data_IF_005224781629
#
_entry.id   IF_005224781629
#
_cell.length_a   1.000
_cell.length_b   1.000
_cell.length_c   1.000
_cell.angle_alpha   90.00
_cell.angle_beta   90.00
_cell.angle_gamma   90.00
#
_symmetry.space_group_name_H-M   'P 1'
#
loop_
_entity.id
_entity.type
_entity.pdbx_description
1 polymer ?
#
# COMPACT_ATOMS: atom_id res chain seq x y z
N UNK A 1 -52.73 -4.32 3.94
CA UNK A 1 -51.80 -4.62 5.23
C UNK A 1 -50.53 -5.25 5.13
N UNK A 2 -49.42 -4.49 4.90
CA UNK A 2 -48.40 -5.52 4.76
C UNK A 2 -47.67 -5.57 6.42
N UNK A 3 -47.37 -6.86 6.69
CA UNK A 3 -46.93 -7.25 8.22
C UNK A 3 -45.71 -6.86 8.37
N UNK A 4 -45.71 -6.20 9.92
CA UNK A 4 -44.13 -5.75 10.30
C UNK A 4 -43.04 -6.56 10.03
N UNK A 5 -41.85 -5.86 10.25
CA UNK A 5 -40.75 -6.51 9.31
C UNK A 5 -40.14 -7.39 10.55
N UNK A 6 -39.57 -8.44 10.24
CA UNK A 6 -38.82 -9.52 11.06
C UNK A 6 -37.67 -8.50 10.97
N UNK A 7 -37.51 -8.25 12.49
CA UNK A 7 -36.15 -7.85 13.09
C UNK A 7 -35.62 -8.55 12.16
N UNK A 8 -34.33 -8.13 11.51
CA UNK A 8 -32.63 -9.12 11.16
C UNK A 8 -32.62 -9.07 12.56
N UNK A 9 -32.20 -10.86 12.66
CA UNK A 9 -31.17 -11.40 13.51
C UNK A 9 -29.98 -10.62 14.19
N UNK A 10 -30.34 -9.71 15.34
CA UNK A 10 -28.57 -9.30 15.42
C UNK A 10 -28.10 -10.48 15.76
N UNK A 11 -27.08 -10.54 14.95
CA UNK A 11 -26.06 -11.67 15.46
C UNK A 11 -25.57 -11.42 16.87
N UNK A 12 -25.64 -12.03 17.83
CA UNK A 12 -25.00 -11.84 19.17
C UNK A 12 -23.85 -12.76 18.65
N UNK A 13 -22.78 -11.34 18.25
CA UNK A 13 -21.29 -11.36 18.05
C UNK A 13 -21.07 -11.81 19.42
N UNK A 14 -20.11 -12.50 20.44
CA UNK A 14 -19.84 -12.29 21.31
C UNK A 14 -18.53 -11.41 20.92
N UNK A 15 -18.64 -10.09 21.28
CA UNK A 15 -17.74 -9.23 21.14
C UNK A 15 -16.43 -8.80 22.21
N UNK A 16 -16.34 -9.79 22.78
CA UNK A 16 -15.72 -10.19 24.05
C UNK A 16 -14.65 -11.16 23.66
N UNK A 17 -14.90 -12.59 22.81
CA UNK A 17 -14.37 -13.34 22.32
C UNK A 17 -13.82 -12.89 21.04
N UNK A 18 -14.16 -11.49 20.20
CA UNK A 18 -13.84 -11.57 19.33
C UNK A 18 -12.64 -10.83 18.88
N UNK A 19 -12.45 -9.40 20.42
CA UNK A 19 -12.02 -8.89 20.74
C UNK A 19 -10.33 -9.56 21.32
N UNK A 20 -10.68 -10.73 22.24
CA UNK A 20 -9.92 -11.32 22.64
C UNK A 20 -8.96 -12.35 21.78
N UNK A 21 -9.22 -12.52 20.29
CA UNK A 21 -8.88 -13.00 19.65
C UNK A 21 -7.87 -12.29 18.46
N UNK A 22 -8.62 -10.85 18.31
CA UNK A 22 -7.80 -9.77 17.81
C UNK A 22 -6.68 -9.51 18.19
N UNK A 23 -6.80 -9.25 19.61
CA UNK A 23 -5.82 -9.09 20.52
C UNK A 23 -4.44 -10.19 20.90
N UNK A 24 -5.05 -11.39 20.56
CA UNK A 24 -3.94 -12.57 20.35
C UNK A 24 -3.39 -12.39 19.22
N UNK A 25 -4.37 -12.24 18.04
CA UNK A 25 -3.25 -11.89 17.02
C UNK A 25 -2.37 -11.09 16.61
N UNK A 26 -2.91 -9.63 17.48
CA UNK A 26 -1.98 -8.39 17.25
C UNK A 26 -0.66 -8.83 18.20
N UNK A 27 -0.88 -9.73 19.38
CA UNK A 27 0.33 -9.97 20.30
C UNK A 27 1.37 -10.82 19.26
N UNK A 28 0.97 -11.58 18.29
CA UNK A 28 1.73 -12.43 17.68
C UNK A 28 2.52 -11.88 16.68
N UNK A 29 1.63 -11.01 15.73
CA UNK A 29 1.98 -10.29 14.66
C UNK A 29 2.96 -8.81 15.01
N UNK A 30 2.58 -8.34 15.83
CA UNK A 30 3.63 -7.01 16.72
C UNK A 30 4.60 -7.04 17.78
N UNK A 31 4.40 -8.49 18.35
CA UNK A 31 5.77 -8.75 19.69
C UNK A 31 6.22 -8.28 20.19
N UNK A 32 7.78 -7.37 20.28
CA UNK A 32 8.04 -6.26 20.95
C UNK A 32 6.98 -5.07 20.40
N UNK A 33 6.77 -4.68 19.67
CA UNK A 33 6.09 -3.64 19.35
C UNK A 33 4.99 -3.16 20.03
N UNK A 34 3.98 -3.79 20.31
CA UNK A 34 2.99 -4.33 21.48
C UNK A 34 3.20 -4.50 23.06
N UNK A 35 2.45 -3.40 23.66
CA UNK A 35 2.66 -3.80 25.21
C UNK A 35 0.98 -2.67 25.95
N UNK A 36 0.89 -3.19 27.32
CA UNK A 36 0.28 -3.04 28.18
C UNK A 36 0.37 -1.72 28.21
N UNK A 37 -0.11 -0.38 28.80
CA UNK A 37 -0.13 0.48 29.24
C UNK A 37 -1.61 1.10 30.05
N UNK A 38 -0.68 1.79 31.31
CA UNK A 38 -1.41 1.95 32.56
C UNK A 38 -1.50 3.48 33.26
N UNK A 39 -1.97 4.01 34.23
CA UNK A 39 -1.12 5.38 34.57
C UNK A 39 -1.64 6.12 33.83
N UNK A 40 -0.57 7.11 33.89
CA UNK A 40 -0.71 8.18 32.99
C UNK A 40 -0.86 8.14 31.48
N UNK A 41 -0.28 6.94 30.68
CA UNK A 41 -0.60 7.04 29.20
C UNK A 41 -1.68 5.70 28.74
N UNK A 42 -2.67 5.67 29.39
CA UNK A 42 -3.24 5.16 29.61
C UNK A 42 -4.59 5.81 28.71
N UNK A 43 -5.61 5.71 27.94
CA UNK A 43 -6.38 6.31 28.03
C UNK A 43 -7.84 6.60 28.87
N UNK A 44 -7.60 8.05 29.79
CA UNK A 44 -8.77 8.46 30.63
C UNK A 44 -10.24 7.99 30.36
N UNK A 45 -10.83 7.55 31.15
CA UNK A 45 -11.98 6.82 31.06
C UNK A 45 -12.00 5.90 30.43
N UNK A 46 -11.14 4.83 30.00
CA UNK A 46 -11.09 3.21 29.13
C UNK A 46 -11.75 2.62 30.73
N UNK A 47 -13.12 2.03 30.64
CA UNK A 47 -13.49 1.04 31.50
C UNK A 47 -13.94 -0.49 31.03
N UNK A 48 -13.84 -0.63 29.90
CA UNK A 48 -14.04 -2.01 29.04
C UNK A 48 -12.78 -2.87 29.21
N UNK A 49 -11.99 -2.45 28.28
CA UNK A 49 -10.43 -2.99 28.36
C UNK A 49 -9.78 -2.52 28.70
N UNK A 50 -8.66 -3.05 29.02
CA UNK A 50 -7.15 -2.67 29.57
C UNK A 50 -6.72 -1.83 27.82
N UNK A 51 -5.79 -0.27 28.29
CA UNK A 51 -4.87 0.11 27.27
C UNK A 51 -4.18 -1.13 27.17
N UNK A 52 -3.56 -0.45 25.94
CA UNK A 52 -2.70 -1.52 24.99
C UNK A 52 -1.89 -0.02 24.19
N UNK A 53 -0.48 -0.24 24.04
CA UNK A 53 0.11 1.17 23.04
C UNK A 53 0.80 -0.20 22.07
N UNK A 54 0.82 0.19 20.89
CA UNK A 54 1.59 -0.34 19.73
C UNK A 54 2.78 1.04 19.15
N UNK A 55 3.66 0.00 18.90
CA UNK A 55 5.17 1.40 18.86
C UNK A 55 5.44 1.31 17.37
N UNK A 56 5.50 2.56 16.77
CA UNK A 56 5.29 2.03 15.48
C UNK A 56 6.93 3.11 14.61
N UNK A 57 7.62 2.75 14.20
CA UNK A 57 8.72 3.53 13.09
C UNK A 57 8.31 3.62 12.08
N UNK A 58 8.54 4.36 11.57
CA UNK A 58 8.76 4.79 9.79
C UNK A 58 9.24 3.89 9.25
N UNK A 59 10.41 2.85 9.32
CA UNK A 59 10.98 2.20 8.89
C UNK A 59 10.35 0.85 8.87
N UNK A 60 10.57 -0.06 7.77
CA UNK A 60 10.20 -1.30 8.59
C UNK A 60 10.92 -2.57 8.29
N UNK A 61 10.82 -3.77 8.59
CA UNK A 61 11.47 -4.83 8.89
C UNK A 61 13.14 -5.08 8.22
N UNK A 62 13.63 -4.74 8.72
CA UNK A 62 15.25 -4.66 7.78
C UNK A 62 15.68 -3.83 6.85
N UNK A 63 14.86 -2.48 7.20
CA UNK A 63 15.44 -1.28 7.22
C UNK A 63 16.31 -1.24 7.51
N UNK A 64 17.59 0.07 7.64
CA UNK A 64 18.68 0.59 8.92
C UNK A 64 17.90 1.80 8.99
N UNK A 65 18.35 2.37 9.51
CA UNK A 65 17.94 3.51 10.42
C UNK A 65 19.16 4.32 10.66
N UNK A 66 18.63 5.54 9.28
CA UNK A 66 20.14 6.59 10.03
C UNK A 66 20.09 7.42 11.31
N UNK A 67 20.86 6.79 12.35
CA UNK A 67 20.71 7.38 13.46
C UNK A 67 21.49 9.02 13.60
N UNK A 68 21.64 9.76 12.51
CA UNK A 68 22.08 11.22 12.28
C UNK A 68 20.37 12.11 12.28
N UNK A 69 19.38 10.93 11.30
CA UNK A 69 18.00 11.61 10.80
C UNK A 69 17.36 11.25 12.04
N UNK A 70 17.01 12.50 12.25
CA UNK A 70 15.64 12.55 13.70
C UNK A 70 14.32 12.04 13.16
N UNK A 71 13.96 12.32 11.65
CA UNK A 71 12.71 11.66 11.42
C UNK A 71 12.85 10.48 11.16
N UNK A 72 13.80 9.94 11.10
CA UNK A 72 13.83 8.47 10.78
C UNK A 72 13.73 7.70 11.94
N UNK A 73 14.60 8.26 13.13
CA UNK A 73 14.38 7.79 14.31
C UNK A 73 13.35 7.55 15.41
N UNK A 74 12.05 8.79 14.45
CA UNK A 74 11.38 8.92 15.33
C UNK A 74 9.77 7.86 15.47
N UNK A 75 9.44 7.82 16.38
CA UNK A 75 8.72 6.59 17.58
C UNK A 75 7.14 7.43 17.77
N UNK A 76 6.18 7.05 17.61
CA UNK A 76 4.51 6.90 17.28
C UNK A 76 3.91 5.93 18.13
N UNK A 77 3.75 6.58 19.28
CA UNK A 77 3.13 5.24 20.02
C UNK A 77 1.25 5.33 19.63
N UNK A 78 0.80 4.48 19.51
CA UNK A 78 -0.96 4.67 19.21
C UNK A 78 -0.89 3.66 20.52
N UNK A 79 -2.32 4.56 21.44
CA UNK A 79 -2.74 3.67 22.67
C UNK A 79 -4.25 3.69 22.23
N UNK A 80 -4.52 2.05 22.15
CA UNK A 80 -5.71 2.11 22.21
C UNK A 80 -6.45 1.60 23.39
N UNK A 81 -7.90 1.00 23.21
CA UNK A 81 -9.01 0.57 24.47
C UNK A 81 -10.24 -0.08 23.33
N UNK A 82 -10.56 -1.22 23.65
CA UNK A 82 -11.71 -1.95 22.92
C UNK A 82 -12.71 -1.34 23.56
N UNK A 83 -13.73 -0.66 22.98
CA UNK A 83 -15.42 -0.13 23.41
C UNK A 83 -16.10 -1.67 23.94
N UNK A 84 -17.25 -1.59 24.06
CA UNK A 84 -18.00 -2.49 23.91
C UNK A 84 -18.53 -3.04 23.18
N UNK A 85 -18.76 -2.21 22.13
CA UNK A 85 -19.38 -2.38 21.03
C UNK A 85 -18.44 -2.63 20.11
N UNK A 86 -17.18 -2.82 20.50
CA UNK A 86 -15.84 -3.05 19.03
C UNK A 86 -16.50 -4.24 18.99
N UNK A 87 -16.03 -4.34 17.20
CA UNK A 87 -15.71 -3.61 16.43
C UNK A 87 -16.89 -2.87 15.51
N UNK A 88 -17.88 -3.20 16.07
CA UNK A 88 -19.05 -2.29 15.49
C UNK A 88 -19.16 -0.59 15.74
N UNK A 89 -18.44 -0.38 16.65
CA UNK A 89 -17.88 1.18 16.85
C UNK A 89 -16.32 0.99 16.86
N UNK A 90 -15.83 2.41 16.84
CA UNK A 90 -14.51 2.84 16.62
C UNK A 90 -14.12 2.16 18.59
N UNK A 91 -12.78 2.07 17.91
CA UNK A 91 -11.78 2.17 19.49
C UNK A 91 -11.38 3.61 20.50
N UNK A 92 -11.43 3.02 21.61
CA UNK A 92 -10.69 4.45 21.33
C UNK A 92 -9.39 4.85 21.71
N UNK A 93 -8.88 5.72 20.98
CA UNK A 93 -7.61 6.10 20.56
C UNK A 93 -7.25 7.23 21.00
N UNK A 94 -5.78 7.04 20.84
CA UNK A 94 -4.71 8.08 22.07
C UNK A 94 -3.24 8.20 21.00
N UNK A 95 -2.85 9.26 20.36
CA UNK A 95 -1.39 9.32 19.65
C UNK A 95 -0.70 9.62 20.75
N UNK A 96 0.32 9.39 21.00
CA UNK A 96 1.70 9.92 21.79
C UNK A 96 2.87 9.91 21.01
N UNK A 97 3.79 10.87 21.46
CA UNK A 97 5.30 11.06 20.92
C UNK A 97 5.95 9.98 21.80
N UNK A 98 6.50 8.93 21.64
CA UNK A 98 7.39 8.12 22.51
C UNK A 98 9.05 8.79 22.29
N UNK A 99 9.01 9.16 20.53
CA UNK A 99 10.47 10.18 20.45
C UNK A 99 10.22 10.66 19.31
N UNK A 100 10.78 12.00 19.02
CA UNK A 100 11.02 12.70 18.11
C UNK A 100 9.47 13.35 16.89
N UNK A 101 8.18 13.24 17.53
CA UNK A 101 7.21 13.61 17.19
C UNK A 101 6.40 15.23 17.98
N UNK A 102 6.27 16.26 17.17
CA UNK A 102 5.15 17.64 17.80
C UNK A 102 4.38 17.52 17.61
N UNK A 103 3.63 18.02 19.03
CA UNK A 103 2.32 18.34 19.20
C UNK A 103 0.98 18.54 17.52
N UNK A 104 1.78 19.11 16.98
CA UNK A 104 0.78 19.37 15.53
C UNK A 104 0.94 17.99 14.45
N UNK A 105 1.88 17.16 15.04
CA UNK A 105 2.51 16.30 13.79
C UNK A 105 1.00 14.87 14.49
N UNK A 106 1.11 14.80 16.07
CA UNK A 106 0.12 14.14 16.73
C UNK A 106 -1.17 14.20 16.04
N UNK A 107 -1.99 15.47 16.25
CA UNK A 107 -2.66 16.03 15.54
C UNK A 107 -3.07 15.35 14.24
N UNK A 108 -2.78 15.81 13.38
CA UNK A 108 -2.28 15.59 11.71
C UNK A 108 -2.67 14.00 11.56
N UNK A 109 -1.64 13.03 12.77
CA UNK A 109 -1.67 11.61 12.58
C UNK A 109 -3.18 11.39 13.28
N UNK A 110 -3.62 11.22 14.19
CA UNK A 110 -4.67 11.03 14.68
C UNK A 110 -5.79 11.66 13.98
N UNK A 111 -6.08 12.87 13.53
CA UNK A 111 -7.11 13.00 12.58
C UNK A 111 -7.01 11.91 11.24
N UNK A 112 -5.59 11.41 10.44
CA UNK A 112 -6.03 10.28 9.67
C UNK A 112 -6.73 9.23 9.92
N UNK A 113 -6.29 8.40 11.29
CA UNK A 113 -6.73 7.33 11.82
C UNK A 113 -8.14 7.44 11.72
N UNK A 114 -8.45 8.57 12.89
CA UNK A 114 -10.30 8.84 12.83
C UNK A 114 -10.69 8.68 11.98
N UNK A 115 -10.56 8.99 10.60
CA UNK A 115 -11.48 8.94 9.35
C UNK A 115 -11.15 7.59 8.53
N UNK A 116 -9.77 6.54 8.93
CA UNK A 116 -9.39 5.56 8.78
C UNK A 116 -10.82 4.52 9.43
N UNK A 117 -10.57 4.87 10.72
CA UNK A 117 -11.43 3.98 11.86
C UNK A 117 -12.97 4.40 11.75
N UNK A 118 -13.61 4.77 10.77
CA UNK A 118 -14.87 5.43 10.78
C UNK A 118 -15.10 4.77 9.61
N UNK A 119 -14.28 4.67 8.55
CA UNK A 119 -14.49 3.47 7.10
C UNK A 119 -14.30 2.14 7.67
N UNK A 120 -13.67 1.78 8.30
CA UNK A 120 -13.72 0.32 8.88
C UNK A 120 -14.74 0.05 9.84
N UNK A 121 -15.28 0.82 10.39
CA UNK A 121 -16.48 0.34 11.32
C UNK A 121 -17.58 -1.06 10.40
N UNK A 122 -17.45 -2.08 11.81
CA UNK A 122 -18.39 -3.77 11.43
C UNK A 122 -17.12 -4.66 10.91
N UNK A 123 -15.92 -4.34 11.30
CA UNK A 123 -15.10 -5.01 10.80
C UNK A 123 -13.72 -5.04 12.21
N UNK A 124 -13.14 -5.69 12.63
CA UNK A 124 -11.71 -6.28 13.31
C UNK A 124 -10.40 -4.78 12.93
N UNK A 125 -10.03 -3.40 13.11
CA UNK A 125 -9.27 -2.56 12.63
C UNK A 125 -8.14 -2.12 13.07
N UNK A 126 -7.20 -2.41 14.37
CA UNK A 126 -6.67 -2.26 14.85
C UNK A 126 -5.30 -2.22 13.87
N UNK A 127 -4.72 -3.23 14.02
CA UNK A 127 -3.90 -3.74 12.44
C UNK A 127 -4.41 -2.73 11.88
N UNK A 128 -4.93 -2.76 10.77
CA UNK A 128 -5.06 -1.42 9.35
C UNK A 128 -4.75 -0.31 9.82
N UNK A 129 -5.15 0.45 11.33
CA UNK A 129 -5.50 1.49 11.67
C UNK A 129 -3.20 1.81 12.40
N UNK A 130 -2.64 0.82 12.80
CA UNK A 130 -1.51 0.52 12.54
C UNK A 130 -0.69 0.82 11.43
N UNK A 131 -1.21 -0.25 10.34
CA UNK A 131 -0.50 0.48 8.96
C UNK A 131 -0.88 1.41 8.18
N UNK A 132 -1.40 2.29 8.87
CA UNK A 132 -2.45 3.81 8.15
C UNK A 132 -1.05 4.56 8.74
N UNK A 133 -0.85 4.34 10.47
CA UNK A 133 -0.19 5.21 11.18
C UNK A 133 1.41 5.04 10.87
N UNK A 134 1.69 3.86 10.26
CA UNK A 134 3.19 3.39 9.56
C UNK A 134 3.50 4.15 8.38
N UNK A 135 2.30 3.67 7.22
CA UNK A 135 2.67 4.78 5.97
C UNK A 135 2.52 6.13 6.05
N UNK A 136 2.16 7.10 7.65
CA UNK A 136 1.82 8.35 7.64
C UNK A 136 3.48 8.38 8.25
N UNK A 137 4.25 7.67 8.94
CA UNK A 137 5.50 7.96 9.62
C UNK A 137 6.43 8.11 8.37
N UNK A 138 6.23 6.76 7.82
CA UNK A 138 7.08 6.75 6.21
C UNK A 138 6.75 8.25 5.36
N UNK A 139 6.29 8.21 5.57
CA UNK A 139 5.85 9.65 4.30
C UNK A 139 6.50 10.67 4.78
N UNK A 140 6.50 11.50 6.39
CA UNK A 140 6.66 11.82 7.01
C UNK A 140 8.39 12.17 7.00
N UNK A 141 8.64 10.89 7.24
CA UNK A 141 10.03 10.29 7.24
C UNK A 141 10.70 10.69 5.48
N UNK A 142 9.82 11.24 4.95
CA UNK A 142 10.93 11.11 2.92
C UNK A 142 11.29 9.57 2.70
N UNK A 143 11.00 7.86 3.46
CA UNK A 143 11.00 7.30 2.84
C UNK A 143 10.36 6.96 1.55
N UNK A 144 11.33 6.89 0.80
CA UNK A 144 11.04 6.44 -0.61
C UNK A 144 11.17 4.82 -0.69
N UNK A 145 10.21 3.98 -1.18
CA UNK A 145 10.35 2.73 -1.48
C UNK A 145 10.59 3.09 -2.45
N UNK A 146 12.06 2.46 -3.07
CA UNK A 146 12.76 2.37 -4.01
C UNK A 146 12.11 0.71 -4.67
N UNK A 147 11.15 0.74 -5.90
CA UNK A 147 10.89 -0.25 -6.29
C UNK A 147 11.37 -0.44 -7.21
N UNK A 148 12.48 -1.38 -6.80
CA UNK A 148 13.85 -1.75 -7.84
C UNK A 148 12.59 -2.87 -8.69
N UNK A 149 12.75 -2.22 -9.72
CA UNK A 149 12.21 -3.03 -11.21
C UNK A 149 12.69 -3.95 -11.38
N UNK A 150 11.84 -5.01 -11.26
CA UNK A 150 12.09 -6.78 -11.41
C UNK A 150 12.86 -6.83 -12.94
N UNK A 151 13.67 -7.91 -13.29
CA UNK A 151 14.49 -7.90 -14.39
C UNK A 151 13.20 -7.96 -15.90
N UNK A 152 12.03 -8.77 -15.18
CA UNK A 152 10.84 -9.05 -15.98
C UNK A 152 10.25 -7.61 -16.46
N UNK A 153 9.83 -6.46 -15.58
CA UNK A 153 9.28 -5.14 -15.62
C UNK A 153 10.48 -4.96 -16.35
N UNK A 154 12.16 -4.78 -16.29
CA UNK A 154 12.87 -3.94 -17.37
C UNK A 154 12.19 -4.60 -18.48
N UNK A 155 12.18 -5.79 -18.65
CA UNK A 155 12.22 -6.51 -20.01
C UNK A 155 11.14 -6.34 -21.21
N UNK A 156 10.13 -6.49 -20.18
CA UNK A 156 9.01 -5.76 -20.77
C UNK A 156 8.57 -4.57 -21.48
N UNK A 157 9.18 -3.27 -20.34
CA UNK A 157 9.20 -1.94 -20.69
C UNK A 157 10.25 -1.85 -22.23
N UNK A 158 11.21 -2.48 -22.20
CA UNK A 158 12.14 -2.77 -23.16
C UNK A 158 11.70 -3.10 -24.75
N UNK A 159 10.57 -4.39 -24.57
CA UNK A 159 9.77 -4.81 -25.43
C UNK A 159 9.00 -4.16 -26.15
N UNK A 160 8.07 -3.20 -25.28
CA UNK A 160 6.56 -2.44 -25.63
C UNK A 160 7.43 -1.43 -26.03
N UNK A 161 8.71 -0.86 -26.33
CA UNK A 161 9.62 0.39 -26.95
C UNK A 161 10.01 -0.18 -27.90
N UNK A 162 10.58 -1.62 -28.05
CA UNK A 162 11.03 -1.89 -29.39
C UNK A 162 9.65 -2.07 -30.20
N UNK A 163 8.85 -2.56 -29.25
CA UNK A 163 7.30 -2.89 -30.06
C UNK A 163 6.88 -1.28 -31.13
N UNK A 164 6.97 -0.20 -30.10
CA UNK A 164 6.27 1.07 -30.45
C UNK A 164 7.19 1.75 -31.63
N UNK A 165 8.65 0.89 -31.62
CA UNK A 165 9.44 1.84 -32.57
C UNK A 165 9.59 0.85 -34.14
N UNK A 166 8.85 0.00 -33.45
CA UNK A 166 8.46 -0.71 -35.15
C UNK A 166 7.85 -0.45 -35.84
N UNK A 167 6.52 -0.12 -35.04
CA UNK A 167 5.82 0.28 -35.28
C UNK A 167 5.17 1.58 -36.07
N UNK A 168 6.08 2.60 -35.32
CA UNK A 168 6.23 3.46 -35.76
C UNK A 168 7.11 3.90 -37.47
N UNK A 169 8.40 2.79 -37.71
CA UNK A 169 8.77 2.34 -38.59
C UNK A 169 7.69 2.27 -39.84
N UNK A 170 6.93 0.85 -39.58
CA UNK A 170 6.10 0.36 -40.26
C UNK A 170 4.89 1.49 -40.78
N UNK A 171 4.61 2.47 -39.78
CA UNK A 171 3.57 3.62 -40.35
C UNK A 171 3.95 4.52 -41.01
N UNK A 172 5.25 4.95 -41.14
CA UNK A 172 6.23 6.02 -41.76
C UNK A 172 6.09 5.65 -43.33
N UNK A 173 6.61 3.95 -43.46
CA UNK A 173 6.56 3.33 -44.60
C UNK A 173 8.13 4.00 -44.97
N UNK A 174 8.33 3.69 -46.49
CA UNK A 174 9.96 4.36 -46.89
C UNK A 174 8.95 5.19 -47.87
N UNK A 175 8.98 6.59 -48.09
CA UNK A 175 9.11 7.49 -49.11
C UNK A 175 9.73 6.98 -50.36
N UNK A 176 8.63 6.58 -51.50
CA UNK A 176 8.21 6.07 -53.12
C UNK A 176 9.23 7.98 -53.41
N UNK A 177 10.51 7.87 -53.23
CA UNK A 177 11.73 8.90 -54.03
C UNK A 177 11.67 8.36 -55.64
N UNK A 178 12.25 9.35 -56.32
CA UNK A 178 12.78 8.64 -58.10
C UNK A 178 14.37 7.59 -57.73
N UNK A 179 15.19 8.11 -56.45
CA UNK A 179 16.29 7.37 -56.01
C UNK A 179 16.07 5.49 -55.21
N UNK A 180 14.35 5.80 -54.52
CA UNK A 180 14.16 4.51 -53.88
C UNK A 180 13.44 3.74 -54.88
N UNK A 181 12.81 4.20 -56.12
CA UNK A 181 12.00 3.87 -56.98
C UNK A 181 13.29 2.63 -57.85
N UNK A 182 14.43 3.56 -58.52
CA UNK A 182 15.08 2.84 -59.38
C UNK A 182 15.83 1.37 -58.43
N UNK A 183 16.06 1.64 -57.35
CA UNK A 183 16.92 0.92 -56.34
C UNK A 183 16.09 -0.57 -56.26
N UNK A 184 14.45 -0.54 -56.34
CA UNK A 184 13.63 -1.05 -56.79
C UNK A 184 13.24 -2.25 -57.62
N UNK A 185 13.35 -1.11 -58.52
CA UNK A 185 13.15 -1.84 -59.95
C UNK A 185 14.51 -2.76 -60.24
N UNK A 186 15.59 -1.89 -59.72
CA UNK A 186 16.88 -3.22 -59.87
C UNK A 186 17.06 -4.23 -59.49
N UNK A 187 16.57 -4.08 -58.06
CA UNK A 187 16.25 -5.34 -57.62
C UNK A 187 15.25 -6.42 -58.26
N UNK A 188 14.22 -5.59 -58.54
CA UNK A 188 12.97 -6.71 -59.05
C UNK A 188 12.65 -7.06 -60.50
N UNK A 189 14.29 -6.27 -61.77
CA UNK A 189 14.72 -6.93 -62.78
C UNK A 189 15.62 -8.31 -62.35
N UNK A 190 16.65 -7.86 -61.12
CA UNK A 190 17.39 -9.07 -60.84
C UNK A 190 16.48 -10.45 -60.36
N UNK A 191 15.51 -10.15 -59.84
CA UNK A 191 14.69 -11.24 -59.53
C UNK A 191 14.06 -12.03 -60.53
N UNK A 192 13.17 -11.48 -61.52
CA UNK A 192 12.69 -11.53 -62.49
C UNK A 192 13.60 -12.39 -63.65
N UNK A 193 14.78 -11.90 -63.66
CA UNK A 193 15.84 -12.44 -64.81
C UNK A 193 16.09 -14.33 -64.40
N UNK A 194 16.53 -13.96 -62.71
CA UNK A 194 16.56 -15.05 -62.03
C UNK A 194 15.93 -16.00 -61.99
N UNK A 195 14.33 -15.66 -61.73
CA UNK A 195 13.05 -16.41 -62.09
C UNK A 195 12.70 -16.65 -63.57
N UNK A 196 13.32 -16.52 -64.65
CA UNK A 196 13.07 -16.39 -65.83
C UNK A 196 14.02 -17.79 -65.80
N UNK A 197 15.37 -17.63 -65.83
CA UNK A 197 16.57 -18.53 -66.00
C UNK A 197 16.04 -19.88 -65.29
N UNK A 198 15.47 -19.97 -63.92
CA UNK A 198 14.94 -21.13 -63.36
C UNK A 198 14.15 -21.73 -64.16
N UNK A 199 13.31 -21.42 -64.62
CA UNK A 199 12.25 -22.24 -65.58
C UNK A 199 12.24 -22.04 -66.65
N UNK A 200 13.68 -21.72 -67.21
CA UNK A 200 14.30 -22.43 -68.82
C UNK A 200 14.99 -23.85 -68.47
N UNK A 201 15.74 -23.76 -67.05
CA UNK A 201 16.19 -25.03 -67.00
C UNK A 201 15.08 -26.42 -66.70
#
# INVERSE_FOLDING_TARGET
ARPPGLASPVVMTDHLEDQAMEIEALESILMDDMSLVDGAEAIPGATHAPCYQIVVSPLGDGEDEDADDESQIARLGLVFSHTPSYPDEVPLLKCRSVHGLFDAELVAVHAALTCAAETSVGCPMIYDLTQVAKEWMRDRAGVVDVVEETPEQIASRLEEEAEARLRAMRATGTPVTPETWRAWEERFEAEETLARLSKAA
#
